data_IF_476017028253
#
_entry.id   IF_476017028253
#
_cell.length_a   1.000
_cell.length_b   1.000
_cell.length_c   1.000
_cell.angle_alpha   90.00
_cell.angle_beta   90.00
_cell.angle_gamma   90.00
#
_symmetry.space_group_name_H-M   'P 1'
#
loop_
_entity.id
_entity.type
_entity.pdbx_description
1 polymer ?
#
# COMPACT_ATOMS: atom_id res chain seq x y z
N UNK A 1 50.03 -37.11 -6.86
CA UNK A 1 48.42 -37.04 -6.74
C UNK A 1 47.55 -36.37 -5.20
N UNK A 2 47.99 -34.81 -6.17
CA UNK A 2 47.32 -33.73 -4.94
C UNK A 2 45.89 -33.43 -5.38
N UNK A 3 45.50 -33.68 -4.29
CA UNK A 3 43.83 -33.62 -4.37
C UNK A 3 43.63 -31.78 -3.68
N UNK A 4 43.19 -31.39 -4.75
CA UNK A 4 42.40 -30.19 -4.62
C UNK A 4 40.97 -29.89 -3.81
N UNK A 5 40.97 -29.48 -2.70
CA UNK A 5 40.04 -29.18 -1.90
C UNK A 5 39.68 -27.83 -2.41
N UNK A 6 38.50 -27.35 -3.16
CA UNK A 6 37.81 -26.61 -3.11
C UNK A 6 36.34 -26.62 -2.25
N UNK A 7 36.89 -25.68 -1.12
CA UNK A 7 35.94 -25.63 -0.34
C UNK A 7 34.90 -24.84 -0.87
N UNK A 8 33.87 -24.69 -1.65
CA UNK A 8 32.50 -24.22 -2.04
C UNK A 8 32.01 -23.52 -0.68
N UNK A 9 32.37 -22.34 -0.04
CA UNK A 9 31.87 -21.83 0.84
C UNK A 9 30.25 -20.43 -0.21
N UNK A 10 29.33 -21.41 -0.54
CA UNK A 10 28.14 -20.78 -0.86
C UNK A 10 27.48 -20.72 0.43
N UNK A 11 27.98 -19.54 1.01
CA UNK A 11 27.41 -19.21 1.59
C UNK A 11 26.31 -17.87 1.70
N UNK A 12 24.95 -18.65 0.91
CA UNK A 12 23.77 -17.93 0.76
C UNK A 12 23.07 -17.09 2.08
N UNK A 13 24.24 -16.27 2.61
CA UNK A 13 23.28 -15.26 3.48
C UNK A 13 23.00 -14.19 2.78
N UNK A 14 21.75 -14.46 2.08
CA UNK A 14 20.50 -12.79 1.73
C UNK A 14 19.98 -12.48 2.57
N UNK A 15 20.11 -11.60 3.23
CA UNK A 15 19.89 -10.98 4.80
C UNK A 15 19.79 -9.48 3.78
N UNK A 16 19.09 -8.95 3.23
CA UNK A 16 18.68 -7.99 2.42
C UNK A 16 17.98 -7.65 3.28
N UNK A 17 18.22 -7.22 4.47
CA UNK A 17 17.22 -6.64 5.59
C UNK A 17 16.53 -4.86 5.10
N UNK A 18 16.18 -5.03 4.01
CA UNK A 18 15.70 -3.78 3.24
C UNK A 18 14.33 -3.46 2.79
N UNK A 19 13.07 -2.38 3.57
CA UNK A 19 11.91 -2.88 3.29
C UNK A 19 11.36 -1.60 3.00
N UNK A 20 10.05 -1.66 2.34
CA UNK A 20 9.02 -0.85 2.64
C UNK A 20 8.08 -1.54 1.78
N UNK A 21 6.83 -1.16 2.06
CA UNK A 21 5.53 -2.48 1.93
C UNK A 21 3.88 -1.21 1.39
N UNK A 22 3.48 -1.34 0.67
CA UNK A 22 2.51 -0.93 0.51
C UNK A 22 1.31 -1.11 1.75
N UNK A 23 1.17 -0.28 3.11
CA UNK A 23 0.09 -0.79 3.89
C UNK A 23 -0.98 -0.08 3.47
N UNK A 24 -1.45 0.53 3.33
CA UNK A 24 -3.02 0.50 2.12
C UNK A 24 -3.13 1.41 0.74
N UNK A 25 -4.35 1.16 -0.04
CA UNK A 25 -4.78 1.79 -0.85
C UNK A 25 -6.00 2.73 -0.15
N UNK A 26 -6.52 3.96 -0.46
CA UNK A 26 -7.18 5.13 -0.51
C UNK A 26 -7.93 5.26 -1.29
N UNK A 27 -8.79 4.75 -1.90
CA UNK A 27 -10.15 5.40 -2.85
C UNK A 27 -10.81 6.39 -2.59
N UNK A 28 -10.75 6.93 -4.12
CA UNK A 28 -11.49 8.33 -4.03
C UNK A 28 -13.17 8.21 -3.61
N UNK A 29 -13.59 6.81 -3.33
CA UNK A 29 -14.76 6.39 -3.07
C UNK A 29 -14.78 6.24 -1.76
N UNK A 30 -13.78 6.89 -0.74
CA UNK A 30 -13.87 6.46 0.66
C UNK A 30 -13.66 5.04 1.22
N UNK A 31 -12.95 4.60 0.48
CA UNK A 31 -12.79 3.22 0.69
C UNK A 31 -11.36 2.90 1.29
N UNK A 32 -10.86 1.69 1.90
CA UNK A 32 -9.54 1.96 2.50
C UNK A 32 -9.40 0.51 2.94
N UNK A 33 -8.34 0.18 1.72
CA UNK A 33 -8.09 -1.50 1.47
C UNK A 33 -6.51 -1.54 2.07
N UNK A 34 -5.97 -3.05 2.49
CA UNK A 34 -4.77 -3.31 2.92
C UNK A 34 -3.92 -3.04 1.48
N UNK A 35 -3.00 -3.27 1.65
CA UNK A 35 -1.74 -3.47 0.58
C UNK A 35 -1.65 -5.46 0.53
N UNK A 36 -1.84 -5.52 -0.49
CA UNK A 36 -1.81 -7.56 -1.06
C UNK A 36 -0.90 -8.34 -0.21
N UNK A 37 0.27 -7.47 0.01
CA UNK A 37 1.49 -7.93 0.89
C UNK A 37 1.07 -8.27 1.99
N UNK A 38 0.42 -7.52 2.51
CA UNK A 38 0.20 -7.21 3.62
C UNK A 38 -0.21 -7.99 4.69
N UNK A 39 0.64 -8.52 6.01
CA UNK A 39 0.18 -9.32 6.83
C UNK A 39 -0.10 -9.04 8.23
N UNK A 40 -1.01 -9.34 9.08
CA UNK A 40 -1.37 -9.00 10.37
C UNK A 40 -0.71 -9.79 11.71
N UNK A 41 -0.42 -8.96 12.22
CA UNK A 41 0.90 -9.21 13.26
C UNK A 41 2.21 -8.63 13.40
N UNK A 42 2.53 -8.12 12.04
CA UNK A 42 3.68 -7.23 11.60
C UNK A 42 4.07 -5.98 12.44
N UNK A 43 4.84 -6.52 13.15
CA UNK A 43 5.28 -4.54 13.73
C UNK A 43 5.63 -3.78 13.09
N UNK A 44 5.15 -2.53 12.39
CA UNK A 44 5.72 -1.35 12.50
C UNK A 44 6.49 -0.26 12.80
N UNK A 45 6.79 -0.50 14.06
CA UNK A 45 7.85 0.69 14.98
C UNK A 45 8.72 0.28 15.02
N UNK A 46 9.24 -1.44 14.14
CA UNK A 46 10.88 -1.83 14.76
C UNK A 46 11.46 -1.87 13.45
N UNK A 47 12.51 -1.89 13.26
CA UNK A 47 13.54 -2.13 11.80
C UNK A 47 14.15 -3.41 11.69
N UNK A 48 14.01 -3.85 12.90
CA UNK A 48 14.78 -5.45 12.78
C UNK A 48 14.02 -6.51 11.97
N UNK A 49 14.50 -7.26 11.40
CA UNK A 49 14.50 -9.13 10.63
C UNK A 49 13.63 -9.96 12.09
N UNK A 50 14.75 -9.66 13.06
CA UNK A 50 14.00 -10.75 14.12
C UNK A 50 12.81 -10.36 14.69
N UNK A 51 12.35 -9.04 14.41
CA UNK A 51 10.52 -8.98 15.18
C UNK A 51 9.91 -9.19 14.05
N UNK A 52 10.24 -9.73 13.16
CA UNK A 52 9.41 -9.58 11.62
C UNK A 52 8.30 -8.49 11.08
N UNK A 53 9.29 -7.50 11.53
CA UNK A 53 8.95 -6.19 10.75
C UNK A 53 8.97 -5.74 9.22
N UNK A 54 9.80 -7.09 8.65
CA UNK A 54 9.95 -7.22 7.36
C UNK A 54 9.60 -8.32 6.64
N UNK A 55 8.31 -8.92 7.04
CA UNK A 55 7.90 -9.93 6.56
C UNK A 55 7.00 -10.28 5.82
N UNK A 56 6.06 -8.98 5.39
CA UNK A 56 5.39 -8.38 3.99
C UNK A 56 5.75 -7.60 3.82
N UNK A 57 6.79 -7.45 3.28
CA UNK A 57 7.47 -6.63 2.36
C UNK A 57 8.19 -7.65 1.42
N UNK A 58 7.24 -7.05 -0.38
CA UNK A 58 7.89 -7.91 -1.45
C UNK A 58 8.98 -7.23 -1.73
N UNK A 59 10.07 -8.82 -2.00
CA UNK A 59 11.45 -8.32 -3.29
C UNK A 59 10.63 -8.88 -4.59
N UNK A 60 11.16 -7.46 -5.55
CA UNK A 60 10.31 -7.42 -6.62
C UNK A 60 11.41 -7.18 -7.86
N UNK A 61 12.23 -8.82 -8.05
CA UNK A 61 13.51 -8.42 -9.11
C UNK A 61 12.92 -9.34 -10.50
N UNK A 62 12.88 -8.41 -11.60
CA UNK A 62 12.47 -8.41 -12.49
C UNK A 62 13.09 -10.21 -13.36
N UNK A 63 14.15 -10.43 -12.97
CA UNK A 63 14.66 -11.66 -13.42
C UNK A 63 13.49 -12.89 -12.35
N UNK A 64 12.95 -12.44 -11.49
CA UNK A 64 11.96 -13.55 -10.52
C UNK A 64 10.86 -13.61 -11.55
N UNK A 65 10.39 -12.06 -11.51
CA UNK A 65 8.90 -12.71 -11.69
C UNK A 65 8.02 -13.84 -12.70
N UNK A 66 7.12 -13.96 -12.25
CA UNK A 66 6.54 -15.05 -12.69
C UNK A 66 7.18 -16.64 -13.05
N UNK A 67 7.76 -16.56 -12.43
CA UNK A 67 8.50 -18.33 -12.14
C UNK A 67 8.17 -18.90 -10.86
N UNK A 68 8.35 -20.09 -10.15
CA UNK A 68 8.18 -20.47 -8.98
C UNK A 68 8.87 -19.71 -7.49
N UNK A 69 9.64 -19.07 -8.11
CA UNK A 69 10.12 -18.64 -7.12
C UNK A 69 9.71 -17.15 -6.52
N UNK A 70 9.11 -16.63 -7.84
CA UNK A 70 8.20 -15.25 -7.06
C UNK A 70 7.16 -15.02 -8.13
N UNK A 71 5.73 -14.72 -7.85
CA UNK A 71 4.73 -14.15 -8.59
C UNK A 71 4.74 -12.84 -9.13
N UNK A 72 3.09 -12.14 -10.09
CA UNK A 72 3.53 -11.25 -10.79
C UNK A 72 3.69 -9.86 -9.95
N UNK A 73 3.50 -10.30 -8.78
CA UNK A 73 3.61 -9.18 -7.50
C UNK A 73 5.07 -8.99 -6.48
N UNK A 74 6.00 -10.03 -6.36
CA UNK A 74 7.17 -10.81 -6.21
C UNK A 74 7.30 -11.56 -5.36
N UNK A 75 8.23 -11.70 -4.28
CA UNK A 75 7.93 -13.08 -3.19
C UNK A 75 8.20 -11.62 -1.81
N UNK A 76 8.07 -12.97 -0.62
CA UNK A 76 8.69 -12.45 0.56
C UNK A 76 9.16 -14.02 1.29
N UNK A 77 9.68 -13.26 2.39
CA UNK A 77 10.60 -14.76 3.24
C UNK A 77 10.00 -15.94 3.17
N UNK A 78 8.29 -15.76 2.64
CA UNK A 78 7.00 -16.84 2.68
C UNK A 78 7.29 -17.70 1.57
N UNK A 79 7.97 -17.05 0.57
CA UNK A 79 7.56 -17.64 -0.81
C UNK A 79 6.94 -16.71 -1.49
N UNK A 80 6.11 -16.89 -3.26
CA UNK A 80 5.68 -15.82 -4.15
C UNK A 80 4.34 -15.37 -3.41
N UNK A 81 4.35 -14.20 -3.76
CA UNK A 81 3.08 -13.32 -3.24
C UNK A 81 1.66 -13.84 -3.36
N UNK A 82 1.07 -14.72 -2.82
CA UNK A 82 -0.50 -14.28 -3.40
C UNK A 82 -1.54 -12.90 -2.93
N UNK A 83 -1.84 -12.22 -3.90
CA UNK A 83 -2.66 -11.40 -3.87
C UNK A 83 -3.66 -11.61 -3.72
N UNK A 84 -4.32 -12.38 -3.86
CA UNK A 84 -5.82 -13.40 -3.67
C UNK A 84 -5.89 -13.29 -2.31
N UNK A 85 -5.53 -13.59 -1.37
CA UNK A 85 -5.30 -13.62 0.27
C UNK A 85 -6.06 -12.35 0.50
N UNK A 86 -5.40 -11.00 0.28
CA UNK A 86 -6.24 -9.85 1.25
C UNK A 86 -7.15 -9.73 0.26
N UNK A 87 -7.69 -9.24 -1.00
CA UNK A 87 -8.66 -9.09 -1.56
C UNK A 87 -9.93 -10.34 -0.99
N UNK A 88 -9.48 -11.59 -0.79
CA UNK A 88 -10.63 -12.49 -0.82
C UNK A 88 -11.14 -12.05 0.83
N UNK A 89 -10.38 -11.72 1.60
CA UNK A 89 -10.41 -11.23 3.12
C UNK A 89 -11.37 -10.36 3.06
N UNK A 90 -10.92 -8.82 2.60
CA UNK A 90 -11.83 -8.10 2.48
C UNK A 90 -12.81 -8.17 1.98
N UNK A 91 -13.11 -9.01 0.55
CA UNK A 91 -14.68 -8.86 -0.46
C UNK A 91 -15.70 -10.02 0.62
N UNK A 92 -15.05 -10.93 1.41
CA UNK A 92 -15.78 -12.26 2.12
C UNK A 92 -15.62 -12.50 3.34
N UNK A 93 -14.84 -11.28 4.08
CA UNK A 93 -14.27 -11.93 5.45
C UNK A 93 -13.87 -12.83 5.47
N UNK A 94 -13.60 -13.40 7.29
CA UNK A 94 -12.87 -14.22 7.53
C UNK A 94 -14.05 -15.69 8.05
N UNK A 95 -13.74 -16.89 7.63
CA UNK A 95 -14.67 -17.69 7.56
C UNK A 95 -14.52 -18.25 9.46
N UNK A 96 -16.20 -18.01 9.94
CA UNK A 96 -16.27 -17.88 11.39
C UNK A 96 -16.69 -16.57 12.11
N UNK A 97 -16.44 -15.18 11.17
CA UNK A 97 -16.27 -13.85 11.58
C UNK A 97 -17.19 -13.50 10.36
N UNK A 98 -18.78 -13.52 10.19
CA UNK A 98 -19.42 -12.69 9.35
C UNK A 98 -19.43 -11.20 10.09
N UNK A 99 -19.91 -10.49 9.33
CA UNK A 99 -19.94 -8.98 9.14
C UNK A 99 -20.97 -8.66 10.84
N UNK A 100 -21.74 -9.76 10.67
CA UNK A 100 -22.92 -9.70 11.82
C UNK A 100 -22.35 -9.28 13.37
N UNK A 101 -20.91 -9.88 13.60
CA UNK A 101 -20.03 -9.79 14.43
C UNK A 101 -19.52 -8.28 15.30
N UNK A 102 -19.06 -7.59 14.47
CA UNK A 102 -18.94 -6.29 14.12
C UNK A 102 -20.19 -5.35 13.95
N UNK A 103 -21.10 -6.01 13.24
CA UNK A 103 -22.47 -4.65 13.01
C UNK A 103 -23.10 -5.15 14.50
N UNK A 104 -23.25 -6.36 15.63
CA UNK A 104 -24.13 -6.60 16.40
C UNK A 104 -22.84 -6.16 17.76
N UNK A 105 -21.84 -5.84 17.24
CA UNK A 105 -20.64 -5.35 18.30
C UNK A 105 -20.73 -3.51 17.78
N UNK A 106 -21.71 -3.03 17.10
CA UNK A 106 -21.90 -1.60 17.05
C UNK A 106 -22.02 -0.44 18.29
N UNK A 107 -20.68 -0.28 19.07
CA UNK A 107 -20.47 0.52 20.09
C UNK A 107 -18.96 1.56 19.25
N UNK A 108 -18.85 2.31 20.09
CA UNK A 108 -17.70 3.22 19.97
C UNK A 108 -16.40 2.28 19.75
N UNK A 109 -16.20 0.93 20.08
CA UNK A 109 -14.89 0.56 19.85
C UNK A 109 -14.82 0.11 18.74
N UNK A 110 -15.83 -0.69 17.71
CA UNK A 110 -15.62 -1.03 16.65
C UNK A 110 -15.75 0.42 16.02
N UNK A 111 -16.17 1.93 15.75
CA UNK A 111 -15.69 2.43 15.54
C UNK A 111 -14.11 3.19 15.44
N UNK A 112 -13.75 3.11 16.47
CA UNK A 112 -12.64 3.85 16.73
C UNK A 112 -11.72 2.72 16.20
N UNK A 113 -11.86 1.31 16.27
CA UNK A 113 -10.69 0.45 15.35
C UNK A 113 -11.14 0.63 13.73
N UNK A 114 -11.74 1.37 13.08
CA UNK A 114 -12.39 1.47 12.05
C UNK A 114 -11.71 2.87 11.80
N UNK A 115 -11.29 4.09 12.54
CA UNK A 115 -10.96 4.93 12.11
C UNK A 115 -9.38 4.62 12.47
N UNK A 116 -8.70 3.94 13.36
CA UNK A 116 -7.59 3.90 13.84
C UNK A 116 -7.14 3.00 12.16
N UNK A 117 -7.46 1.79 11.23
CA UNK A 117 -7.71 1.04 10.67
C UNK A 117 -7.33 2.33 9.01
N UNK A 118 -8.35 3.44 9.25
CA UNK A 118 -8.39 4.04 7.84
C UNK A 118 -7.34 5.28 8.54
N UNK A 119 -7.23 5.75 9.24
CA UNK A 119 -5.84 6.89 9.90
C UNK A 119 -4.78 6.52 9.82
N UNK A 120 -4.38 5.18 10.74
CA UNK A 120 -3.25 4.21 10.66
C UNK A 120 -2.01 5.59 11.43
N UNK A 121 -0.96 5.64 11.17
CA UNK A 121 0.05 6.11 11.88
C UNK A 121 -0.54 7.60 12.40
N UNK A 122 -1.64 8.01 11.16
CA UNK A 122 -1.74 9.82 11.48
C UNK A 122 -2.82 9.67 12.67
N UNK A 123 -3.91 8.83 12.24
CA UNK A 123 -4.75 9.16 13.30
C UNK A 123 -4.42 8.48 14.91
N UNK A 124 -3.94 7.17 14.90
CA UNK A 124 -2.34 6.47 15.97
C UNK A 124 -1.99 8.11 16.82
N UNK A 125 -1.08 8.35 15.81
CA UNK A 125 -0.56 10.05 16.70
C UNK A 125 -1.95 11.11 17.08
N UNK A 126 -2.90 11.11 16.55
CA UNK A 126 -3.86 12.27 17.11
C UNK A 126 -4.50 11.53 18.10
N UNK A 127 -5.14 10.30 18.29
CA UNK A 127 -5.84 9.88 19.31
C UNK A 127 -4.82 9.40 20.60
N UNK A 128 -3.30 9.36 20.31
CA UNK A 128 -2.04 9.58 21.06
C UNK A 128 -2.14 10.90 22.12
N UNK A 129 -2.29 11.66 21.28
CA UNK A 129 -1.99 13.46 21.55
C UNK A 129 -3.36 13.67 22.39
N UNK A 130 -4.55 13.04 22.16
CA UNK A 130 -5.91 13.28 22.76
C UNK A 130 -5.67 12.37 24.69
N UNK A 131 -4.84 12.07 24.61
CA UNK A 131 -4.40 10.51 25.63
C UNK A 131 -3.44 11.42 26.32
N UNK A 132 -2.76 12.48 26.26
CA UNK A 132 -1.40 13.10 26.33
C UNK A 132 -1.27 14.19 25.90
N UNK A 133 -1.87 15.70 26.25
CA UNK A 133 -1.08 16.43 26.37
C UNK A 133 0.36 16.59 26.87
N UNK A 134 1.34 16.58 25.92
CA UNK A 134 2.83 16.87 26.51
C UNK A 134 3.98 16.13 25.00
N UNK A 135 4.02 17.55 24.18
CA UNK A 135 5.05 17.39 23.39
C UNK A 135 5.57 16.23 22.69
N UNK A 136 5.36 16.35 21.30
CA UNK A 136 5.88 15.78 20.19
C UNK A 136 6.08 16.88 19.05
N UNK A 137 7.39 16.42 18.28
CA UNK A 137 8.04 17.78 17.39
C UNK A 137 7.15 17.40 16.38
N UNK A 138 6.14 17.11 15.92
CA UNK A 138 5.71 17.19 14.69
C UNK A 138 4.36 17.89 14.58
N UNK A 139 5.19 19.24 14.44
CA UNK A 139 3.97 20.79 14.45
C UNK A 139 3.95 20.91 12.88
N UNK A 140 2.78 19.88 12.45
CA UNK A 140 2.34 20.46 11.06
C UNK A 140 0.79 19.87 11.02
N UNK A 141 0.66 18.94 11.54
CA UNK A 141 -0.97 18.31 11.42
C UNK A 141 -1.88 19.05 12.40
N UNK A 142 -2.27 20.36 11.60
CA UNK A 142 -3.30 21.26 12.58
C UNK A 142 -4.53 20.80 12.03
N UNK A 143 -4.99 20.06 13.08
CA UNK A 143 -6.04 19.50 13.24
C UNK A 143 -7.34 20.03 13.91
N UNK A 144 -8.12 21.40 13.35
CA UNK A 144 -9.08 21.78 14.24
C UNK A 144 -10.41 20.66 14.06
N UNK A 145 -10.74 20.50 15.34
CA UNK A 145 -11.97 19.50 15.30
C UNK A 145 -13.11 19.70 14.85
N UNK A 146 -12.90 20.15 13.10
CA UNK A 146 -13.91 19.97 12.39
C UNK A 146 -13.66 18.74 11.21
N UNK A 147 -12.62 18.07 11.09
CA UNK A 147 -12.66 17.10 10.15
C UNK A 147 -12.50 15.88 10.40
N UNK A 148 -13.86 15.17 10.11
CA UNK A 148 -13.79 13.92 9.52
C UNK A 148 -12.86 12.84 9.28
N UNK A 149 -12.98 11.44 9.36
CA UNK A 149 -11.62 10.61 8.70
C UNK A 149 -11.20 11.05 7.39
N UNK A 150 -12.37 11.82 6.70
CA UNK A 150 -11.45 11.62 5.47
C UNK A 150 -10.21 13.07 5.34
N UNK A 151 -10.98 14.15 5.81
CA UNK A 151 -10.29 15.32 6.06
C UNK A 151 -8.79 14.81 7.08
N UNK A 152 -8.59 14.01 7.61
CA UNK A 152 -7.03 13.77 8.05
C UNK A 152 -6.71 12.63 7.36
N UNK A 153 -7.17 11.95 6.50
CA UNK A 153 -6.42 11.30 5.11
C UNK A 153 -6.15 12.85 3.97
N UNK A 154 -6.85 13.44 3.67
CA UNK A 154 -6.83 14.90 2.90
C UNK A 154 -5.18 15.24 3.18
N UNK A 155 -5.41 15.50 4.76
CA UNK A 155 -3.98 16.63 5.31
C UNK A 155 -3.01 15.65 5.02
N UNK A 156 -3.08 14.50 5.39
CA UNK A 156 -2.16 13.54 5.42
C UNK A 156 -1.87 13.21 3.53
N UNK A 157 -1.98 13.39 2.79
CA UNK A 157 -1.57 13.31 1.09
C UNK A 157 -1.42 14.75 1.08
N UNK A 158 -1.60 16.02 1.33
CA UNK A 158 -1.37 17.54 1.05
C UNK A 158 -0.40 17.47 2.33
N UNK A 159 -0.35 17.75 3.54
CA UNK A 159 1.32 18.30 4.13
C UNK A 159 1.76 16.97 4.64
N UNK A 160 1.74 15.92 4.82
CA UNK A 160 2.73 14.62 5.30
C UNK A 160 4.09 14.78 4.45
N UNK A 161 4.70 14.62 5.66
CA UNK A 161 6.30 14.73 4.76
C UNK A 161 7.16 13.17 4.99
N UNK A 162 6.07 12.44 5.74
CA UNK A 162 6.36 11.14 6.66
C UNK A 162 5.96 11.06 7.95
N UNK A 163 4.67 9.95 8.25
CA UNK A 163 4.27 10.01 9.67
C UNK A 163 4.99 8.74 11.01
N UNK A 164 5.65 9.06 11.54
CA UNK A 164 6.15 7.69 12.24
C UNK A 164 5.10 6.46 13.04
N UNK A 165 5.53 5.24 12.60
CA UNK A 165 4.76 4.89 13.40
C UNK A 165 4.74 4.59 15.11
N UNK A 166 3.63 4.99 15.87
CA UNK A 166 3.49 4.63 17.24
C UNK A 166 4.51 3.68 17.83
N UNK A 167 4.31 3.67 19.14
CA UNK A 167 5.50 2.55 19.72
C UNK A 167 5.01 1.52 19.94
N UNK A 168 4.83 0.34 19.27
CA UNK A 168 4.54 -1.12 19.60
C UNK A 168 2.79 -1.21 18.57
N UNK A 169 2.84 -0.44 17.34
CA UNK A 169 2.19 -0.34 16.25
C UNK A 169 2.23 -1.65 15.82
N UNK A 170 1.12 -2.56 15.44
CA UNK A 170 1.55 -4.19 15.01
C UNK A 170 0.08 -3.88 13.91
N UNK A 171 0.64 -4.64 12.99
CA UNK A 171 -0.38 -4.50 11.70
C UNK A 171 -1.34 -5.32 11.86
N UNK A 172 -2.77 -4.86 11.67
CA UNK A 172 -4.15 -5.54 12.21
C UNK A 172 -5.11 -5.45 11.09
N UNK A 173 -4.42 -4.78 10.03
CA UNK A 173 -5.07 -4.20 8.73
C UNK A 173 -6.44 -4.70 8.22
N UNK A 174 -5.92 -6.44 7.44
CA UNK A 174 -6.65 -7.66 7.36
C UNK A 174 -7.07 -8.17 7.64
N UNK A 175 -7.34 -8.07 8.82
CA UNK A 175 -8.53 -8.37 9.97
C UNK A 175 -9.50 -7.55 10.03
N UNK A 176 -9.47 -6.39 10.73
CA UNK A 176 -10.01 -5.16 10.83
C UNK A 176 -11.30 -4.83 9.36
N UNK A 177 -10.52 -5.01 8.27
CA UNK A 177 -11.20 -4.59 6.54
C UNK A 177 -11.78 -5.52 6.47
N UNK A 178 -12.20 -7.16 6.75
CA UNK A 178 -12.68 -8.06 6.88
C UNK A 178 -14.35 -7.88 6.35
N UNK A 179 -14.15 -8.22 5.06
CA UNK A 179 -15.52 -8.21 4.76
C UNK A 179 -16.34 -7.12 4.01
N UNK A 180 -15.61 -5.86 4.62
CA UNK A 180 -15.81 -4.29 4.33
C UNK A 180 -15.96 -4.16 2.70
N UNK A 181 -15.45 -4.87 1.94
CA UNK A 181 -15.69 -4.41 0.32
C UNK A 181 -16.93 -5.69 -0.21
N UNK A 182 -17.59 -6.13 0.78
CA UNK A 182 -18.90 -6.89 -0.06
C UNK A 182 -19.66 -5.91 -0.11
N UNK A 183 -19.51 -4.53 0.54
CA UNK A 183 -20.32 -3.69 0.58
C UNK A 183 -20.35 -1.87 -0.10
N UNK A 184 -18.76 -1.89 0.20
CA UNK A 184 -18.15 -0.76 -0.48
C UNK A 184 -17.42 -1.07 -1.77
N UNK A 185 -17.18 -2.01 -2.34
CA UNK A 185 -16.26 -2.47 -3.39
C UNK A 185 -15.14 -2.10 -2.95
N UNK A 186 -13.95 -2.15 -3.64
CA UNK A 186 -12.67 -1.64 -3.77
C UNK A 186 -12.74 -0.50 -4.00
N UNK A 187 -11.03 0.00 -3.40
CA UNK A 187 -10.87 1.63 -3.53
C UNK A 187 -10.76 1.87 -5.18
N UNK A 188 -11.16 2.82 -5.64
CA UNK A 188 -11.51 3.43 -6.84
C UNK A 188 -10.58 4.67 -6.90
N UNK A 189 -9.73 4.75 -8.23
CA UNK A 189 -9.11 6.26 -8.58
C UNK A 189 -9.76 7.32 -8.43
N UNK A 190 -9.14 8.92 -8.12
CA UNK A 190 -9.90 9.95 -8.32
C UNK A 190 -10.53 10.22 -9.71
N UNK A 191 -11.94 11.17 -9.62
CA UNK A 191 -12.09 11.58 -10.81
C UNK A 191 -10.76 11.93 -12.29
N UNK A 192 -9.70 12.48 -11.57
CA UNK A 192 -8.62 12.86 -12.55
C UNK A 192 -7.88 11.68 -12.91
N UNK A 193 -8.19 10.53 -12.40
CA UNK A 193 -7.26 9.37 -12.98
C UNK A 193 -5.67 9.18 -11.89
N UNK A 194 -5.90 9.56 -10.74
CA UNK A 194 -4.72 9.38 -9.01
C UNK A 194 -4.94 8.22 -8.62
N UNK A 195 -4.35 7.94 -8.06
CA UNK A 195 -4.35 6.60 -7.22
C UNK A 195 -3.86 7.19 -5.83
N UNK A 196 -4.08 7.24 -4.66
CA UNK A 196 -3.39 7.13 -3.32
C UNK A 196 -3.15 6.13 -2.81
N UNK A 197 -1.88 6.13 -2.17
CA UNK A 197 -0.95 4.68 -1.64
C UNK A 197 -0.16 5.29 0.00
N UNK A 198 -0.80 4.64 0.90
CA UNK A 198 0.29 4.61 1.95
C UNK A 198 1.59 3.71 1.74
N UNK A 199 2.16 4.15 1.89
CA UNK A 199 3.74 3.70 1.99
C UNK A 199 4.87 3.47 3.13
N UNK A 200 4.82 2.11 4.05
CA UNK A 200 5.65 2.33 5.09
C UNK A 200 7.11 1.54 4.54
N UNK A 201 7.93 2.81 5.28
CA UNK A 201 9.09 2.56 4.79
C UNK A 201 9.80 1.64 6.17
N UNK A 202 10.32 0.41 6.42
CA UNK A 202 10.28 0.08 7.75
C UNK A 202 11.87 0.17 7.73
N UNK A 203 12.70 0.77 7.03
CA UNK A 203 14.15 1.22 7.19
C UNK A 203 15.02 2.11 6.19
N UNK A 204 16.02 2.51 6.38
CA UNK A 204 16.99 3.15 5.49
C UNK A 204 16.77 2.50 4.22
N UNK A 205 16.94 1.20 3.80
CA UNK A 205 17.14 0.80 2.37
C UNK A 205 15.46 0.59 2.02
N UNK A 206 14.45 0.85 3.00
CA UNK A 206 12.83 0.82 1.84
C UNK A 206 12.52 2.43 1.38
N UNK A 207 13.85 2.93 1.40
CA UNK A 207 12.87 4.66 0.95
C UNK A 207 12.99 4.35 -0.87
N UNK A 208 12.64 6.03 -1.51
CA UNK A 208 12.11 5.80 -2.53
C UNK A 208 13.73 6.04 -3.34
N UNK A 209 13.61 7.15 -4.58
CA UNK A 209 12.00 7.07 -5.82
C UNK A 209 12.05 5.65 -5.84
N UNK A 210 10.17 6.10 -5.84
CA UNK A 210 9.11 4.28 -5.88
C UNK A 210 8.94 4.72 -7.44
N UNK A 211 9.44 3.27 -8.14
CA UNK A 211 8.54 2.54 -9.35
C UNK A 211 7.16 2.28 -9.33
N UNK A 212 6.21 2.39 -9.91
CA UNK A 212 4.84 2.11 -9.47
C UNK A 212 4.83 1.28 -11.18
N UNK A 213 4.45 0.39 -11.59
CA UNK A 213 3.89 -0.53 -12.38
C UNK A 213 2.29 -0.78 -12.50
N UNK A 214 1.31 -0.70 -13.23
CA UNK A 214 0.23 -1.41 -13.25
C UNK A 214 -0.42 -2.09 -14.19
N UNK A 215 -0.92 -3.03 -13.65
CA UNK A 215 -1.29 -4.11 -14.74
C UNK A 215 -3.22 -4.15 -14.26
N UNK A 216 -4.00 -3.80 -15.89
CA UNK A 216 -5.03 -3.76 -16.02
C UNK A 216 -6.03 -5.00 -16.60
N UNK A 217 -5.31 -5.92 -16.92
CA UNK A 217 -5.53 -7.20 -17.31
C UNK A 217 -5.45 -8.23 -16.52
N UNK A 218 -4.45 -8.63 -16.11
CA UNK A 218 -4.38 -10.35 -15.47
C UNK A 218 -4.69 -10.21 -14.24
N UNK A 219 -5.00 -9.63 -13.33
CA UNK A 219 -5.20 -9.38 -11.68
C UNK A 219 -3.62 -9.63 -11.08
N UNK A 220 -2.51 -9.36 -11.69
CA UNK A 220 -1.47 -9.25 -11.23
C UNK A 220 -0.73 -10.83 -11.19
N UNK A 221 -1.07 -11.40 -11.92
CA UNK A 221 -0.53 -12.89 -12.39
C UNK A 221 0.32 -13.27 -13.35
N UNK A 222 0.18 -12.34 -14.40
CA UNK A 222 1.26 -12.28 -15.69
C UNK A 222 2.42 -10.84 -15.09
N UNK A 223 3.67 -10.83 -15.11
CA UNK A 223 4.40 -10.07 -15.06
C UNK A 223 4.14 -9.07 -16.20
N UNK A 224 3.98 -9.61 -17.73
CA UNK A 224 4.15 -8.99 -18.86
C UNK A 224 3.00 -7.97 -19.04
N UNK A 225 1.54 -7.87 -18.26
CA UNK A 225 0.76 -6.90 -18.25
C UNK A 225 0.69 -5.96 -17.75
N UNK A 226 2.30 -5.50 -16.72
CA UNK A 226 2.14 -4.29 -16.36
C UNK A 226 3.18 -3.32 -17.38
N UNK A 227 2.66 -2.03 -16.55
CA UNK A 227 2.84 -1.27 -17.65
C UNK A 227 3.30 -0.10 -16.96
N UNK A 228 4.15 0.51 -16.58
CA UNK A 228 4.69 1.65 -15.83
C UNK A 228 3.96 2.71 -15.80
N UNK A 229 3.75 3.63 -14.66
CA UNK A 229 2.94 4.78 -14.49
C UNK A 229 3.56 5.61 -13.62
N UNK A 230 3.13 7.37 -13.99
CA UNK A 230 3.78 8.15 -13.08
C UNK A 230 3.14 8.19 -11.67
N UNK A 231 5.00 8.30 -10.81
CA UNK A 231 4.74 8.86 -9.31
C UNK A 231 4.63 10.21 -9.51
N UNK A 232 3.41 10.94 -8.90
CA UNK A 232 3.24 12.82 -9.16
C UNK A 232 3.65 12.89 -7.60
N UNK A 233 3.02 11.82 -6.40
CA UNK A 233 4.50 12.07 -5.56
C UNK A 233 4.47 11.15 -4.65
N UNK A 234 6.06 10.57 -4.45
CA UNK A 234 7.05 9.82 -4.21
C UNK A 234 7.69 10.04 -3.10
N UNK A 235 8.02 9.09 -2.58
CA UNK A 235 8.97 9.86 -1.38
C UNK A 235 10.63 9.63 -1.39
N UNK A 236 10.99 10.83 -0.56
CA UNK A 236 12.90 11.02 -1.01
C UNK A 236 13.24 9.65 -0.84
N UNK A 237 14.46 9.55 -1.28
CA UNK A 237 15.71 8.71 -0.81
C UNK A 237 16.41 8.52 -2.11
N UNK A 238 17.59 7.95 -2.42
CA UNK A 238 18.66 8.21 -3.70
C UNK A 238 18.89 6.21 -3.26
N UNK A 239 18.54 5.64 -4.62
CA UNK A 239 18.44 4.29 -5.00
C UNK A 239 18.19 3.57 -3.97
N UNK A 240 17.02 4.36 -2.99
CA UNK A 240 16.22 3.35 -2.76
C UNK A 240 16.82 3.65 -1.07
N UNK A 241 17.08 4.75 -0.72
CA UNK A 241 17.93 4.94 0.61
C UNK A 241 17.75 6.36 1.15
N UNK A 242 17.27 6.06 2.66
CA UNK A 242 17.33 7.36 3.14
C UNK A 242 17.73 7.16 4.94
N UNK A 243 17.85 7.92 6.29
CA UNK A 243 18.19 7.74 7.24
C UNK A 243 16.70 7.74 8.03
N UNK A 244 15.23 7.41 7.56
CA UNK A 244 13.90 7.52 8.14
C UNK A 244 13.85 5.80 8.25
N UNK A 245 12.85 5.38 9.13
CA UNK A 245 12.97 4.31 9.40
C UNK A 245 10.91 4.20 9.84
N UNK A 246 10.63 3.01 10.07
CA UNK A 246 9.32 2.79 10.49
C UNK A 246 8.33 4.21 10.56
N UNK A 247 8.31 4.48 9.08
CA UNK A 247 7.39 5.77 8.64
C UNK A 247 6.52 5.24 7.51
N UNK A 248 5.34 5.96 7.59
CA UNK A 248 4.18 6.17 6.58
C UNK A 248 4.70 7.30 5.72
N UNK A 249 4.32 7.06 4.43
CA UNK A 249 4.55 8.48 3.56
C UNK A 249 3.52 8.47 2.78
N UNK A 250 3.08 9.25 1.87
CA UNK A 250 1.82 9.52 1.24
C UNK A 250 2.67 9.40 -0.28
N UNK A 251 1.80 8.11 -1.09
CA UNK A 251 2.40 8.22 -2.64
C UNK A 251 1.47 8.56 -3.39
N UNK A 252 1.03 9.24 -4.39
CA UNK A 252 0.45 9.23 -5.37
C UNK A 252 0.78 8.85 -7.00
N UNK A 253 -0.31 8.26 -7.01
CA UNK A 253 -0.09 7.94 -9.15
C UNK A 253 -0.68 8.34 -9.94
N UNK A 254 -0.09 8.72 -10.91
CA UNK A 254 -1.10 9.07 -11.94
C UNK A 254 -0.94 7.47 -12.66
N UNK A 255 -2.64 7.22 -13.23
CA UNK A 255 -2.99 6.24 -13.55
C UNK A 255 -3.04 6.46 -15.35
N UNK A 256 -2.65 5.99 -16.21
CA UNK A 256 -2.30 6.56 -17.61
C UNK A 256 -4.09 5.98 -18.07
N UNK A 257 -4.40 6.98 -18.71
CA UNK A 257 -5.82 7.79 -19.06
C UNK A 257 -6.22 6.36 -20.19
N UNK A 258 -7.41 5.84 -20.40
CA UNK A 258 -8.23 5.04 -21.93
C UNK A 258 -7.53 3.60 -21.16
N UNK A 259 -6.64 3.60 -19.81
CA UNK A 259 -6.80 2.04 -19.82
C UNK A 259 -7.39 1.78 -18.58
N UNK A 260 -8.71 0.26 -18.94
CA UNK A 260 -9.90 -0.01 -18.06
C UNK A 260 -9.24 -1.15 -17.63
N UNK A 261 -9.54 -1.38 -16.24
CA UNK A 261 -9.21 -2.24 -15.31
C UNK A 261 -10.13 -3.22 -15.81
N UNK A 262 -9.73 -4.39 -16.25
CA UNK A 262 -10.11 -5.65 -16.53
C UNK A 262 -9.89 -7.12 -16.06
N UNK A 263 -9.33 -6.92 -15.29
CA UNK A 263 -8.69 -8.03 -14.58
C UNK A 263 -9.46 -8.61 -13.39
N UNK A 264 -9.10 -9.59 -13.22
CA UNK A 264 -10.17 -10.53 -12.42
C UNK A 264 -9.24 -11.65 -11.49
N UNK A 265 -9.42 -11.12 -9.64
CA UNK A 265 -8.51 -11.21 -8.63
C UNK A 265 -9.64 -11.84 -7.44
N UNK A 266 -9.54 -12.73 -7.27
CA UNK A 266 -10.37 -13.54 -6.26
C UNK A 266 -11.61 -13.44 -6.04
N UNK A 267 -12.24 -13.61 -7.40
CA UNK A 267 -13.68 -13.64 -7.82
C UNK A 267 -14.20 -12.00 -8.35
N UNK A 268 -13.38 -11.03 -7.56
CA UNK A 268 -13.53 -9.71 -8.27
C UNK A 268 -13.24 -9.38 -9.75
N UNK A 269 -13.84 -9.10 -10.51
CA UNK A 269 -14.21 -8.33 -11.73
C UNK A 269 -13.73 -6.98 -12.03
N UNK A 270 -13.22 -6.45 -12.76
CA UNK A 270 -12.73 -5.08 -13.18
C UNK A 270 -11.66 -4.85 -12.31
N UNK A 271 -10.81 -5.12 -11.99
CA UNK A 271 -9.74 -5.40 -11.00
C UNK A 271 -8.29 -4.88 -11.80
N UNK A 272 -7.44 -3.43 -11.42
CA UNK A 272 -6.26 -2.74 -11.65
C UNK A 272 -5.19 -3.35 -10.45
N UNK A 273 -3.81 -3.91 -10.74
CA UNK A 273 -2.88 -3.77 -9.81
C UNK A 273 -1.74 -2.90 -9.94
N UNK A 274 -0.90 -2.31 -8.95
CA UNK A 274 -0.17 -1.46 -9.02
C UNK A 274 0.94 -2.34 -8.08
N UNK A 275 1.81 -2.72 -8.92
CA UNK A 275 2.96 -2.96 -7.92
C UNK A 275 4.30 -1.80 -8.16
N UNK A 276 4.47 -1.54 -6.51
CA UNK A 276 5.27 -0.97 -6.14
C UNK A 276 6.76 -1.26 -6.01
N UNK A 277 7.82 -0.46 -6.27
CA UNK A 277 9.21 -0.95 -5.82
C UNK A 277 10.38 0.37 -6.03
N UNK A 278 10.77 0.03 -4.79
CA UNK A 278 11.92 1.04 -4.63
C UNK A 278 13.61 0.31 -5.71
N UNK A 279 14.30 1.39 -5.82
CA UNK A 279 15.40 1.09 -6.42
C UNK A 279 16.31 0.68 -6.21
N UNK A 280 16.29 -0.41 -4.68
CA UNK A 280 17.72 -0.82 -4.16
C UNK A 280 17.79 -1.84 -4.52
N UNK A 281 19.14 -2.14 -4.73
CA UNK A 281 20.45 -3.03 -5.50
C UNK A 281 20.31 -4.23 -4.55
N UNK A 282 19.84 -4.27 -3.54
CA UNK A 282 19.80 -5.34 -2.69
C UNK A 282 18.54 -6.30 -2.88
N UNK A 283 17.64 -5.89 -4.15
CA UNK A 283 16.97 -6.28 -4.31
C UNK A 283 15.23 -5.35 -4.39
N UNK A 284 15.00 -4.49 -5.43
CA UNK A 284 13.87 -3.76 -5.31
C UNK A 284 12.44 -3.93 -4.22
N UNK A 285 12.55 -3.34 -3.40
CA UNK A 285 11.81 -3.54 -2.24
C UNK A 285 9.91 -3.03 -2.33
N UNK A 286 9.16 -3.16 -1.94
CA UNK A 286 7.97 -2.82 -1.92
C UNK A 286 6.30 -3.49 -2.04
N UNK A 287 5.39 -3.34 -2.46
CA UNK A 287 4.51 -4.36 -2.19
C UNK A 287 3.21 -4.34 -3.40
N UNK A 288 1.93 -4.07 -3.49
CA UNK A 288 1.15 -4.34 -4.65
C UNK A 288 -0.79 -3.67 -3.61
N UNK A 289 -0.65 -3.15 -4.73
CA UNK A 289 -2.37 -2.22 -4.53
C UNK A 289 -3.47 -2.83 -5.52
N UNK A 290 -4.40 -3.02 -5.16
CA UNK A 290 -5.90 -3.28 -5.99
C UNK A 290 -6.57 -2.69 -5.91
N UNK A 291 -6.96 -1.96 -7.16
CA UNK A 291 -7.84 -0.84 -7.22
C UNK A 291 -8.78 -1.07 -8.44
N UNK A 292 -9.64 -0.19 -8.52
CA UNK A 292 -10.83 -0.07 -9.70
C UNK A 292 -11.01 1.61 -10.10
N UNK A 293 -11.04 1.59 -11.34
CA UNK A 293 -11.42 2.92 -11.94
C UNK A 293 -12.72 3.77 -11.40
N UNK A 294 -12.37 4.54 -10.99
CA UNK A 294 -13.78 6.00 -10.55
C UNK A 294 -14.50 5.51 -12.18
N UNK A 295 -15.73 5.31 -11.84
CA UNK A 295 -16.83 5.46 -13.78
C UNK A 295 -16.67 6.78 -14.14
N UNK A 296 -16.41 8.00 -13.54
CA UNK A 296 -15.87 9.62 -14.25
C UNK A 296 -14.74 9.19 -14.84
N UNK A 297 -13.55 8.67 -14.16
CA UNK A 297 -12.21 9.06 -14.81
C UNK A 297 -12.29 8.21 -16.30
N UNK A 298 -12.98 6.86 -16.31
CA UNK A 298 -12.78 6.49 -17.37
C UNK A 298 -13.66 6.86 -18.53
N UNK A 299 -14.44 7.89 -18.49
CA UNK A 299 -14.92 8.50 -19.30
C UNK A 299 -14.64 9.31 -20.42
N UNK A 300 -13.23 10.40 -20.00
CA UNK A 300 -11.76 11.01 -20.85
C UNK A 300 -12.80 12.18 -20.56
N UNK A 301 -11.69 13.33 -20.70
CA UNK A 301 -12.10 14.57 -20.69
C UNK A 301 -12.23 14.53 -22.09
N UNK A 302 -13.53 14.27 -22.68
CA UNK A 302 -13.67 15.44 -24.33
C UNK A 302 -13.38 17.21 -23.67
N UNK A 303 -11.76 16.75 -23.98
CA UNK A 303 -12.06 18.64 -24.04
C UNK A 303 -12.27 19.15 -25.54
N UNK A 304 -13.59 19.09 -25.62
CA UNK A 304 -14.12 20.14 -26.41
C UNK A 304 -15.20 21.34 -26.07
N UNK A 305 -14.45 22.02 -25.44
CA UNK A 305 -14.63 23.67 -24.83
C UNK A 305 -14.35 24.27 -26.04
N UNK A 306 -14.68 24.16 -27.44
CA UNK A 306 -14.47 24.86 -28.45
C UNK A 306 -14.67 26.68 -28.41
N UNK A 307 -13.69 27.07 -28.03
CA UNK A 307 -13.60 28.56 -27.53
C UNK A 307 -14.44 29.15 -28.90
N UNK A 308 -15.46 29.19 -28.91
CA UNK A 308 -16.06 30.12 -30.03
C UNK A 308 -15.43 31.56 -30.08
N UNK A 309 -15.07 31.81 -30.84
CA UNK A 309 -14.22 33.62 -31.36
C UNK A 309 -15.37 34.07 -31.47
N UNK A 310 -16.14 35.22 -30.47
CA UNK A 310 -16.82 36.12 -30.81
C UNK A 310 -16.54 37.00 -31.95
N UNK A 311 -16.63 37.06 -32.80
CA UNK A 311 -15.72 38.18 -33.49
C UNK A 311 -17.04 39.37 -33.20
N UNK A 312 -17.02 40.65 -32.09
CA UNK A 312 -17.79 41.97 -32.72
C UNK A 312 -16.71 42.92 -32.30
#
# INVERSE_FOLDING_TARGET
MLITFFLSALAWSHLSQAHGTITRVVGANGVVMPGLTILDGTPRSSTSGASGAQVDTSVIRDPELGTSKASGLGRTSKGPVDGERVIKTFMHGLKGRSLVGTVLGGGEEATREAVSFVTGNAGAVVNGVQDGIETSPVGDLALGAEHGVNGLLDDFFQTAKGVPSPRGYIEDGVQKSAGAGAKSGLPTTAADGTLKLIYHQVNEDGAGPLLVDIDFTSGGTDPKAFKSAEVVQNIIGVLGFSTVSSTDFPVVVKVPAGEVCSGKLAGVSGVCIARVRNSATAGPFGGAAAFTHNPEATKGKNSSAKFRHRHV
#
